data_IF_654511232442
#
_entry.id   IF_654511232442
#
_cell.length_a   1.000
_cell.length_b   1.000
_cell.length_c   1.000
_cell.angle_alpha   90.00
_cell.angle_beta   90.00
_cell.angle_gamma   90.00
#
_symmetry.space_group_name_H-M   'P 1'
#
loop_
_entity.id
_entity.type
_entity.pdbx_description
1 polymer ?
#
# COMPACT_ATOMS: atom_id res chain seq x y z
N UNK A 1 -51.41 35.14 -35.85
CA UNK A 1 -51.64 33.22 -35.17
C UNK A 1 -50.58 32.98 -35.01
N UNK A 2 -50.12 32.58 -33.92
CA UNK A 2 -49.10 32.24 -33.19
C UNK A 2 -48.11 32.47 -33.06
N UNK A 3 -47.16 32.90 -31.68
CA UNK A 3 -46.18 32.96 -30.87
C UNK A 3 -45.58 31.43 -30.67
N UNK A 4 -44.43 31.45 -31.16
CA UNK A 4 -43.39 30.36 -30.04
C UNK A 4 -42.00 31.25 -29.80
N UNK A 5 -42.44 31.48 -28.32
CA UNK A 5 -41.18 31.81 -27.59
C UNK A 5 -40.46 30.53 -27.14
N UNK A 6 -39.17 30.59 -27.62
CA UNK A 6 -37.88 28.85 -27.68
C UNK A 6 -37.59 29.35 -26.03
N UNK A 7 -37.82 29.02 -24.93
CA UNK A 7 -37.38 29.23 -23.71
C UNK A 7 -36.24 27.74 -23.73
N UNK A 8 -34.86 27.94 -23.68
CA UNK A 8 -34.06 27.54 -23.20
C UNK A 8 -33.76 26.56 -22.14
N UNK A 9 -34.73 25.61 -21.91
CA UNK A 9 -34.74 24.60 -20.44
C UNK A 9 -33.08 24.46 -20.25
N UNK A 10 -32.45 24.79 -19.49
CA UNK A 10 -30.75 24.34 -19.00
C UNK A 10 -31.00 23.66 -17.78
N UNK A 11 -31.28 22.54 -18.11
CA UNK A 11 -31.47 21.39 -17.24
C UNK A 11 -29.97 21.02 -16.50
N UNK A 12 -29.97 21.90 -15.37
CA UNK A 12 -28.94 21.88 -14.68
C UNK A 12 -29.13 20.49 -14.14
N UNK A 13 -28.62 19.36 -14.31
CA UNK A 13 -28.63 17.97 -13.61
C UNK A 13 -27.70 17.81 -12.06
N UNK A 14 -27.93 18.36 -10.98
CA UNK A 14 -27.73 18.56 -9.94
C UNK A 14 -27.31 17.08 -9.69
N UNK A 15 -26.51 16.12 -10.20
CA UNK A 15 -26.02 14.93 -9.10
C UNK A 15 -26.36 14.94 -7.65
N UNK A 16 -26.90 14.59 -7.62
CA UNK A 16 -26.82 13.96 -5.83
C UNK A 16 -26.32 13.13 -5.75
N UNK A 17 -24.68 13.57 -5.35
CA UNK A 17 -24.37 12.19 -4.84
C UNK A 17 -24.52 11.93 -3.72
N UNK A 18 -25.53 10.93 -3.07
CA UNK A 18 -25.86 10.34 -2.56
C UNK A 18 -24.72 9.64 -2.20
N UNK A 19 -23.80 9.72 -0.78
CA UNK A 19 -22.77 8.58 -0.32
C UNK A 19 -23.51 7.78 -0.35
N UNK A 20 -22.87 6.42 -1.20
CA UNK A 20 -23.78 4.85 -1.20
C UNK A 20 -23.32 4.82 0.50
N UNK A 21 -24.43 4.36 1.37
CA UNK A 21 -24.53 3.63 2.63
C UNK A 21 -23.10 2.87 2.45
N UNK A 22 -22.10 2.93 3.65
CA UNK A 22 -20.89 2.14 3.70
C UNK A 22 -20.99 0.67 2.72
N UNK A 23 -20.06 0.23 2.18
CA UNK A 23 -19.76 -1.02 1.49
C UNK A 23 -19.55 -1.62 2.69
N UNK A 24 -19.80 -2.68 3.46
CA UNK A 24 -18.71 -3.42 4.39
C UNK A 24 -17.66 -4.23 3.25
N UNK A 25 -16.46 -3.18 4.45
CA UNK A 25 -14.96 -3.62 4.22
C UNK A 25 -14.93 -5.35 3.86
N UNK A 26 -14.55 -5.53 2.39
CA UNK A 26 -14.30 -6.45 1.86
C UNK A 26 -13.39 -6.92 2.49
N UNK A 27 -13.15 -8.23 3.35
CA UNK A 27 -12.19 -8.93 3.89
C UNK A 27 -11.20 -9.77 2.74
N UNK A 28 -10.66 -9.83 2.58
CA UNK A 28 -9.79 -10.88 1.84
C UNK A 28 -8.57 -11.49 2.72
N UNK A 29 -8.36 -12.98 3.02
CA UNK A 29 -7.43 -13.87 3.49
C UNK A 29 -6.63 -13.92 2.67
N UNK A 30 -5.43 -13.73 3.10
CA UNK A 30 -3.81 -13.88 1.99
C UNK A 30 -3.07 -14.78 2.50
N UNK A 31 -2.03 -15.70 1.77
CA UNK A 31 -1.01 -16.13 2.77
C UNK A 31 0.05 -16.22 2.46
N UNK A 32 1.00 -16.83 2.88
CA UNK A 32 2.63 -17.45 2.12
C UNK A 32 3.19 -18.02 2.84
N UNK A 33 3.39 -19.51 1.86
CA UNK A 33 4.28 -20.57 1.79
C UNK A 33 4.84 -20.74 0.71
N UNK A 34 5.92 -21.86 1.58
CA UNK A 34 7.26 -22.27 0.50
C UNK A 34 6.46 -22.85 -1.06
N UNK A 35 7.23 -21.70 -1.97
CA UNK A 35 6.77 -22.42 -3.58
C UNK A 35 7.35 -23.24 -3.47
N UNK A 36 8.04 -24.38 -3.58
CA UNK A 36 8.51 -25.80 -3.86
C UNK A 36 7.35 -26.84 -2.70
N UNK A 37 6.29 -26.29 -2.12
CA UNK A 37 5.77 -27.11 -1.38
C UNK A 37 3.93 -27.44 -1.81
N UNK A 38 3.17 -28.14 -1.54
CA UNK A 38 1.68 -27.91 -2.15
C UNK A 38 0.83 -27.64 -0.51
N UNK A 39 1.65 -26.78 0.53
CA UNK A 39 1.08 -26.56 1.59
C UNK A 39 -0.39 -25.60 1.81
N UNK A 40 0.14 -24.93 0.42
CA UNK A 40 -1.22 -24.04 0.23
C UNK A 40 -2.37 -23.96 0.30
N UNK A 41 -3.01 -23.46 0.60
CA UNK A 41 -4.72 -23.23 1.34
C UNK A 41 -5.38 -23.42 -0.07
N UNK A 42 -6.18 -24.22 -0.68
CA UNK A 42 -6.71 -24.09 -2.04
C UNK A 42 -8.15 -22.73 -1.85
N UNK A 43 -8.22 -21.48 -2.57
CA UNK A 43 -8.65 -20.56 -3.09
C UNK A 43 -8.24 -19.58 -1.98
N UNK A 44 -6.76 -19.57 -1.27
CA UNK A 44 -6.21 -18.37 -0.88
C UNK A 44 -5.21 -18.13 -1.32
N UNK A 45 -5.17 -16.51 -1.84
CA UNK A 45 -3.66 -15.99 -2.57
C UNK A 45 -2.98 -16.08 -2.29
N UNK A 46 -1.77 -15.80 -2.52
CA UNK A 46 -0.33 -15.58 -2.19
C UNK A 46 -0.51 -14.05 -1.81
N UNK A 47 0.08 -13.63 -0.78
CA UNK A 47 0.14 -12.45 -0.13
C UNK A 47 0.90 -12.03 -1.13
N UNK A 48 1.91 -11.77 -1.72
CA UNK A 48 3.14 -11.10 -2.71
C UNK A 48 2.15 -10.87 -3.55
N UNK A 49 1.62 -11.70 -4.25
CA UNK A 49 0.59 -10.97 -5.12
C UNK A 49 -0.33 -9.88 -5.40
N UNK A 50 -0.62 -9.90 -4.36
CA UNK A 50 -1.83 -9.33 -4.19
C UNK A 50 -1.18 -7.94 -3.30
N UNK A 51 0.03 -7.87 -2.82
CA UNK A 51 0.91 -6.84 -2.40
C UNK A 51 1.19 -6.34 -3.70
N UNK A 52 1.75 -7.20 -4.59
CA UNK A 52 1.87 -6.36 -6.67
C UNK A 52 0.79 -5.69 -6.67
N UNK A 53 -0.10 -6.16 -6.66
CA UNK A 53 -1.83 -5.88 -7.35
C UNK A 53 -2.01 -4.13 -6.61
N UNK A 54 -1.86 -4.56 -4.77
CA UNK A 54 -2.35 -2.72 -4.44
C UNK A 54 -1.23 -1.79 -4.61
N UNK A 55 -0.11 -2.18 -4.82
CA UNK A 55 1.10 -1.10 -4.77
C UNK A 55 1.26 -0.50 -6.47
N UNK A 56 0.70 -1.61 -7.47
CA UNK A 56 0.63 -1.20 -8.73
C UNK A 56 -0.64 -0.17 -8.84
N UNK A 57 -1.59 -0.60 -7.97
CA UNK A 57 -3.63 0.05 -8.73
C UNK A 57 -3.63 1.54 -7.78
N UNK A 58 -2.33 1.49 -6.72
CA UNK A 58 -1.63 3.28 -6.57
C UNK A 58 -1.82 4.49 -7.05
N UNK A 59 -2.70 5.41 -6.57
CA UNK A 59 -2.90 6.52 -7.61
C UNK A 59 -2.67 7.84 -6.45
N UNK A 60 -2.49 8.04 -4.84
CA UNK A 60 -2.38 8.97 -4.04
C UNK A 60 -1.25 9.20 -3.23
N UNK A 61 -1.51 7.83 -3.02
CA UNK A 61 -0.46 7.48 -1.82
C UNK A 61 -0.32 6.17 -0.82
N UNK A 62 0.39 5.74 -0.46
CA UNK A 62 1.19 4.73 0.06
C UNK A 62 1.67 5.13 1.51
N UNK A 63 0.90 4.14 2.42
CA UNK A 63 1.99 4.24 3.79
C UNK A 63 2.08 3.28 4.16
N UNK A 64 3.35 3.19 4.62
CA UNK A 64 3.85 1.42 4.99
C UNK A 64 4.72 1.52 6.57
N UNK A 65 4.27 0.79 7.15
CA UNK A 65 4.65 0.45 8.48
C UNK A 65 5.27 -0.74 8.87
N UNK A 66 7.07 -1.48 8.65
CA UNK A 66 7.18 -2.23 8.53
C UNK A 66 8.73 -2.42 9.43
N UNK A 67 8.28 -3.78 10.24
CA UNK A 67 9.43 -3.71 11.28
C UNK A 67 10.93 -3.62 10.62
N UNK A 68 11.47 -4.12 9.82
CA UNK A 68 12.20 -4.12 8.59
C UNK A 68 12.03 -4.08 7.31
N UNK A 69 13.32 -3.51 6.52
CA UNK A 69 13.30 -4.20 5.19
C UNK A 69 14.84 -4.52 4.74
N UNK A 70 14.45 -6.19 4.40
CA UNK A 70 15.79 -6.93 3.93
C UNK A 70 15.47 -7.06 2.86
N UNK A 71 16.22 -7.00 1.57
CA UNK A 71 15.64 -7.23 0.29
C UNK A 71 17.27 -8.43 -0.23
N UNK A 72 16.90 -9.21 -1.06
CA UNK A 72 17.84 -9.68 -1.51
C UNK A 72 17.89 -10.15 -3.15
N UNK A 73 18.62 -9.86 -3.63
CA UNK A 73 18.38 -9.51 -5.27
C UNK A 73 17.69 -11.02 -5.82
N UNK A 74 16.90 -11.43 -6.31
CA UNK A 74 16.17 -12.15 -6.92
C UNK A 74 15.33 -13.10 -6.44
N UNK A 75 14.98 -12.06 -4.99
CA UNK A 75 13.85 -13.12 -4.36
C UNK A 75 12.28 -12.89 -3.83
N UNK A 76 11.67 -12.66 -3.47
CA UNK A 76 10.46 -12.48 -3.74
C UNK A 76 10.03 -10.86 -2.88
N UNK A 77 10.64 -10.61 -2.29
CA UNK A 77 10.25 -8.89 -2.05
C UNK A 77 10.62 -7.89 -3.15
N UNK A 78 12.17 -8.23 -3.68
CA UNK A 78 12.78 -7.09 -5.06
C UNK A 78 11.30 -6.92 -6.27
N UNK A 79 10.27 -7.78 -6.37
CA UNK A 79 9.46 -7.11 -7.40
C UNK A 79 8.28 -6.29 -6.65
N UNK A 80 8.50 -6.34 -4.91
CA UNK A 80 7.38 -5.39 -4.14
C UNK A 80 8.10 -4.26 -4.80
N UNK A 81 9.82 -4.22 -4.13
CA UNK A 81 10.06 -2.60 -4.20
C UNK A 81 10.36 -2.25 -5.13
N UNK A 82 9.93 -3.00 -6.54
CA UNK A 82 10.16 -2.22 -7.75
C UNK A 82 9.35 -1.41 -7.87
N UNK A 83 7.75 -2.12 -7.64
CA UNK A 83 6.30 -1.50 -7.36
C UNK A 83 6.10 -0.19 -6.52
N UNK A 84 6.94 -0.78 -5.84
CA UNK A 84 6.58 0.90 -4.51
C UNK A 84 7.75 2.02 -5.67
N UNK A 85 8.74 1.55 -6.20
CA UNK A 85 9.53 2.79 -6.74
C UNK A 85 8.67 3.02 -8.16
N UNK A 86 8.39 2.16 -8.57
CA UNK A 86 7.18 2.56 -9.77
C UNK A 86 5.79 3.62 -8.99
N UNK A 87 5.41 3.14 -8.20
CA UNK A 87 4.12 4.30 -7.38
C UNK A 87 4.95 5.50 -7.17
N UNK A 88 6.06 5.51 -6.56
CA UNK A 88 6.59 7.23 -6.14
C UNK A 88 6.86 7.64 -7.96
N UNK A 89 7.36 6.97 -8.68
CA UNK A 89 7.75 7.19 -10.11
C UNK A 89 6.30 8.12 -10.67
N UNK A 90 5.07 7.74 -10.93
CA UNK A 90 3.49 7.90 -11.01
C UNK A 90 3.28 9.12 -10.37
N UNK A 91 4.55 9.76 -9.50
CA UNK A 91 3.63 10.84 -8.40
C UNK A 91 2.49 10.49 -7.15
N UNK A 92 2.86 9.60 -6.78
CA UNK A 92 1.99 8.39 -5.54
C UNK A 92 3.08 9.10 -4.32
N UNK A 93 2.90 9.38 -3.47
CA UNK A 93 3.55 9.73 -1.89
C UNK A 93 3.90 8.79 -1.46
N UNK A 94 4.67 8.04 -1.32
CA UNK A 94 5.43 6.70 -0.27
C UNK A 94 5.78 7.88 1.17
N UNK A 95 5.04 6.94 2.30
CA UNK A 95 5.76 7.08 3.26
C UNK A 95 6.31 6.04 4.00
N UNK A 96 7.48 5.59 4.20
CA UNK A 96 7.96 3.95 5.03
C UNK A 96 8.49 4.81 6.34
N UNK A 97 7.92 3.97 7.27
CA UNK A 97 7.68 3.65 8.70
C UNK A 97 8.76 2.30 9.52
N UNK A 98 10.07 2.53 9.79
CA UNK A 98 10.77 1.23 10.12
C UNK A 98 11.24 1.54 11.80
N UNK A 99 11.32 0.76 12.25
CA UNK A 99 12.02 0.10 13.91
C UNK A 99 13.49 0.95 13.49
N UNK A 100 13.72 1.44 14.61
CA UNK A 100 15.52 2.95 14.87
C UNK A 100 15.77 1.12 14.55
N UNK A 101 15.90 0.63 15.66
CA UNK A 101 16.97 -0.28 15.89
C UNK A 101 17.57 -1.32 15.22
N UNK A 102 16.26 -1.95 14.20
CA UNK A 102 16.61 -3.00 13.33
C UNK A 102 17.12 -2.10 12.05
N UNK A 103 16.29 -1.14 11.45
CA UNK A 103 17.19 -0.03 10.76
C UNK A 103 18.64 0.02 10.83
N UNK A 104 19.36 -0.38 11.92
CA UNK A 104 20.72 -0.26 12.05
C UNK A 104 21.53 -1.47 11.56
N UNK A 105 20.82 -2.56 11.31
CA UNK A 105 21.11 -4.04 10.71
C UNK A 105 20.41 -4.11 9.41
N UNK A 106 19.31 -3.53 8.86
CA UNK A 106 18.92 -3.52 7.38
C UNK A 106 18.87 -2.12 6.92
N UNK A 107 20.08 -1.63 7.19
CA UNK A 107 19.84 0.16 6.25
C UNK A 107 19.31 0.57 4.75
N UNK A 108 19.76 -0.20 4.01
CA UNK A 108 19.93 -0.19 2.17
C UNK A 108 18.85 -0.11 1.63
N UNK A 109 17.65 -0.93 1.69
CA UNK A 109 16.49 -0.84 1.18
C UNK A 109 15.88 0.51 1.53
N UNK A 110 15.74 0.59 2.71
CA UNK A 110 15.01 1.64 2.92
C UNK A 110 15.65 3.50 2.91
N UNK A 111 16.80 3.08 2.75
CA UNK A 111 18.21 4.55 2.13
C UNK A 111 17.63 4.16 1.00
N UNK A 112 17.98 3.57 0.02
CA UNK A 112 17.55 3.12 -1.04
C UNK A 112 16.10 4.15 -1.68
N UNK A 113 14.83 3.56 -1.09
CA UNK A 113 13.47 4.36 -1.19
C UNK A 113 13.55 5.79 -1.08
N UNK A 114 14.75 6.10 0.09
CA UNK A 114 14.99 7.24 0.71
C UNK A 114 15.13 8.19 -0.28
N UNK A 115 16.06 7.85 -1.11
CA UNK A 115 16.74 9.09 -2.13
C UNK A 115 15.88 9.10 -3.37
N UNK A 116 14.32 8.88 -3.65
CA UNK A 116 13.37 8.54 -4.33
C UNK A 116 12.34 10.18 -4.33
N UNK A 117 12.28 10.93 -5.25
CA UNK A 117 11.06 12.10 -5.20
C UNK A 117 10.28 11.27 -4.80
N UNK A 118 9.37 12.35 -3.84
CA UNK A 118 8.01 11.89 -3.34
C UNK A 118 7.82 10.45 -2.36
N UNK A 119 8.98 10.16 -1.87
CA UNK A 119 9.41 8.86 -0.78
C UNK A 119 9.58 9.85 0.86
N UNK A 120 9.08 9.50 1.56
CA UNK A 120 9.94 9.95 2.82
C UNK A 120 9.76 8.56 3.48
N UNK A 121 11.68 8.59 4.29
CA UNK A 121 11.37 7.16 5.43
C UNK A 121 11.61 7.82 7.09
N UNK A 122 11.31 7.44 7.48
CA UNK A 122 11.43 7.33 9.11
C UNK A 122 12.06 6.23 9.93
N UNK A 123 12.51 6.32 11.07
CA UNK A 123 12.67 5.29 11.96
C UNK A 123 11.92 5.98 13.30
N UNK A 124 11.14 4.78 14.12
CA UNK A 124 10.96 4.95 15.70
C UNK A 124 11.28 4.05 16.38
N UNK A 125 11.61 5.16 17.08
CA UNK A 125 12.74 4.88 18.60
C UNK A 125 11.61 4.15 19.71
N UNK A 126 11.34 2.75 20.15
CA UNK A 126 11.05 2.30 21.24
C UNK A 126 11.72 1.99 22.19
N UNK A 127 13.04 2.37 22.34
CA UNK A 127 14.32 1.82 23.11
C UNK A 127 13.91 2.39 24.86
N UNK A 128 13.40 3.31 24.62
CA UNK A 128 13.13 3.63 26.35
C UNK A 128 12.15 2.71 27.22
N UNK A 129 11.49 1.72 26.34
CA UNK A 129 10.68 0.31 26.80
C UNK A 129 11.15 -0.40 26.45
N UNK A 130 12.69 -0.78 26.43
CA UNK A 130 13.49 -1.56 25.45
C UNK A 130 12.30 -2.76 24.40
N UNK A 131 11.41 -1.60 24.16
CA UNK A 131 10.82 -2.70 23.08
C UNK A 131 11.21 -2.12 21.50
N UNK A 132 10.42 -2.41 20.23
CA UNK A 132 10.45 -2.32 18.99
C UNK A 132 9.27 -1.97 18.65
N UNK A 133 9.30 -1.51 17.53
CA UNK A 133 7.84 -1.19 16.48
C UNK A 133 8.09 -2.73 15.98
N UNK A 134 6.88 -3.17 15.86
CA UNK A 134 7.04 -4.76 15.17
C UNK A 134 5.11 -5.01 14.44
N UNK A 135 4.90 -3.92 13.91
CA UNK A 135 3.44 -3.94 13.02
C UNK A 135 4.21 -4.43 11.67
N UNK A 136 3.30 -4.66 11.07
CA UNK A 136 3.75 -5.30 9.29
C UNK A 136 2.26 -4.65 8.22
N UNK A 137 2.20 -3.59 7.81
CA UNK A 137 0.76 -2.87 6.80
C UNK A 137 1.44 -1.63 6.88
N UNK A 138 0.16 -2.30 5.45
CA UNK A 138 0.59 -1.03 4.76
C UNK A 138 -1.37 -0.50 4.36
N UNK A 139 -1.11 0.96 3.97
CA UNK A 139 -2.80 1.52 3.42
C UNK A 139 -2.26 2.14 2.31
N UNK A 140 -3.52 1.81 1.42
CA UNK A 140 -3.30 2.60 -0.35
C UNK A 140 -4.20 3.67 -0.06
N UNK A 141 -4.18 5.00 -0.57
CA UNK A 141 -5.01 5.95 -0.96
C UNK A 141 -6.12 5.88 0.12
N UNK A 142 -5.81 5.59 1.19
CA UNK A 142 -7.16 5.51 2.26
C UNK A 142 -8.06 4.71 2.35
N UNK A 143 -7.86 3.53 1.20
CA UNK A 143 -8.82 2.93 1.13
C UNK A 143 -8.63 1.76 0.99
N UNK A 144 -7.63 1.19 1.11
CA UNK A 144 -7.41 -0.40 1.36
C UNK A 144 -6.14 -0.55 2.27
N UNK A 145 -6.10 -1.40 3.20
CA UNK A 145 -5.19 -1.73 4.14
C UNK A 145 -4.79 -3.29 3.97
N UNK A 146 -3.11 -3.58 4.21
CA UNK A 146 -2.43 -4.76 4.50
C UNK A 146 -2.33 -5.08 5.62
N UNK A 147 -2.60 -5.63 6.86
CA UNK A 147 -2.31 -6.31 8.08
C UNK A 147 -1.67 -7.60 8.04
N UNK A 148 -0.71 -7.88 8.31
CA UNK A 148 -0.17 -9.38 8.42
C UNK A 148 0.95 -9.87 9.61
N UNK A 149 1.65 -10.87 9.27
CA UNK A 149 3.14 -11.43 10.19
C UNK A 149 3.84 -11.17 9.27
N UNK A 150 3.89 -10.94 7.83
CA UNK A 150 4.59 -10.99 6.76
C UNK A 150 5.41 -9.94 7.02
N UNK A 151 7.25 -9.66 7.47
CA UNK A 151 8.35 -8.62 7.17
C UNK A 151 8.06 -8.32 5.33
N UNK A 152 9.12 -6.98 5.17
CA UNK A 152 9.53 -7.00 3.99
C UNK A 152 11.06 -7.67 4.05
N UNK A 153 10.51 -9.19 3.60
CA UNK A 153 11.84 -10.20 3.69
C UNK A 153 11.99 -11.23 2.13
#
# INVERSE_FOLDING_TARGET
MNALKSFLVLGLLVGLLAAAPGQAAQIEVVESFPLETDLGVPGVRQTQEVWLEMFRAAQTQVDIEQFYVSDQAGEALAPVLASIKDAAARGVRVRLLVDSKFFKTYPDSVNELGKLPNVQTRTIDFSETNGVQHAKFFTIDGQQSFVGSQNFD
#
